data_IF_816503404465
#
_entry.id   IF_816503404465
#
_cell.length_a   1.000
_cell.length_b   1.000
_cell.length_c   1.000
_cell.angle_alpha   90.00
_cell.angle_beta   90.00
_cell.angle_gamma   90.00
#
_symmetry.space_group_name_H-M   'P 1'
#
loop_
_entity.id
_entity.type
_entity.pdbx_description
1 polymer ?
#
# COMPACT_ATOMS: atom_id res chain seq x y z
N UNK A 1 -10.20 -5.26 -18.74
CA UNK A 1 -9.43 -4.01 -17.21
C UNK A 1 -9.76 -3.11 -17.33
N UNK A 2 -10.39 -2.67 -15.30
CA UNK A 2 -10.87 -1.29 -15.49
C UNK A 2 -10.10 -0.14 -15.74
N UNK A 3 -10.45 0.56 -16.79
CA UNK A 3 -9.12 1.24 -16.81
C UNK A 3 -9.04 2.25 -15.18
N UNK A 4 -8.17 2.38 -13.87
CA UNK A 4 -8.09 2.78 -13.12
C UNK A 4 -6.88 2.93 -12.89
N UNK A 5 -6.20 4.16 -12.17
CA UNK A 5 -5.08 4.64 -11.57
C UNK A 5 -5.07 5.38 -10.00
N UNK A 6 -3.80 4.97 -9.04
CA UNK A 6 -3.66 5.48 -8.02
C UNK A 6 -3.43 7.12 -7.82
N UNK A 7 -4.46 7.39 -7.08
CA UNK A 7 -4.28 9.06 -6.31
C UNK A 7 -2.61 8.73 -5.66
N UNK A 8 -2.16 9.99 -6.01
CA UNK A 8 -1.41 10.35 -5.02
C UNK A 8 -1.08 9.77 -3.42
N UNK A 9 -2.25 10.34 -3.04
CA UNK A 9 -2.42 9.88 -1.49
C UNK A 9 -2.81 8.49 -1.68
N UNK A 10 -2.95 7.55 -2.51
CA UNK A 10 -2.72 5.72 -2.16
C UNK A 10 -1.50 5.72 -2.42
N UNK A 11 -0.73 6.15 -3.60
CA UNK A 11 0.51 6.02 -3.56
C UNK A 11 1.58 5.98 -2.31
N UNK A 12 1.29 7.39 -1.22
CA UNK A 12 1.59 7.80 -0.21
C UNK A 12 1.37 6.42 0.75
N UNK A 13 0.03 6.08 0.99
CA UNK A 13 -0.24 4.68 1.38
C UNK A 13 0.50 3.48 1.26
N UNK A 14 0.91 3.05 -0.24
CA UNK A 14 1.30 2.39 -0.63
C UNK A 14 2.95 2.62 -0.49
N UNK A 15 3.42 3.55 -0.24
CA UNK A 15 5.05 3.94 0.55
C UNK A 15 4.67 3.59 1.84
N UNK A 16 4.06 3.51 2.41
CA UNK A 16 3.93 3.24 3.99
C UNK A 16 4.17 1.65 4.29
N UNK A 17 3.26 1.14 3.14
CA UNK A 17 3.09 -0.41 3.35
C UNK A 17 4.22 -1.10 2.73
N UNK A 18 5.02 -0.63 1.89
CA UNK A 18 5.80 -0.62 1.26
C UNK A 18 7.31 -0.66 2.23
N UNK A 19 7.40 0.13 3.03
CA UNK A 19 8.74 0.38 3.67
C UNK A 19 8.70 -0.78 4.99
N UNK A 20 7.37 -0.74 5.31
CA UNK A 20 7.03 -1.46 6.87
C UNK A 20 7.09 -2.93 6.65
N UNK A 21 6.53 -3.52 5.49
CA UNK A 21 6.64 -4.39 5.26
C UNK A 21 7.84 -5.14 4.44
N UNK A 22 8.89 -4.20 3.67
CA UNK A 22 9.96 -4.15 3.90
C UNK A 22 11.02 -4.94 4.63
N UNK A 23 10.80 -3.50 6.06
CA UNK A 23 11.45 -3.87 7.51
C UNK A 23 11.08 -5.53 7.64
N UNK A 24 9.73 -5.83 7.76
CA UNK A 24 9.41 -7.37 8.07
C UNK A 24 10.48 -8.15 7.57
N UNK A 25 10.34 -7.98 6.23
CA UNK A 25 11.26 -9.02 5.27
C UNK A 25 12.75 -9.17 5.81
N UNK A 26 13.27 -8.18 6.00
CA UNK A 26 14.44 -7.61 5.85
C UNK A 26 14.60 -8.11 7.39
N UNK A 27 13.83 -8.00 8.63
CA UNK A 27 13.73 -8.75 10.10
C UNK A 27 13.55 -9.99 9.98
N UNK A 28 12.91 -10.44 9.49
CA UNK A 28 12.58 -11.97 8.94
C UNK A 28 14.39 -12.93 8.60
N UNK A 29 14.72 -12.48 7.65
CA UNK A 29 15.81 -12.50 6.87
C UNK A 29 16.99 -12.43 8.05
N UNK A 30 16.97 -11.31 8.45
CA UNK A 30 18.31 -11.64 9.78
C UNK A 30 17.98 -12.33 11.03
N UNK A 31 16.75 -12.36 11.33
CA UNK A 31 16.32 -13.18 12.56
C UNK A 31 16.79 -14.78 11.97
N UNK A 32 16.24 -15.16 10.86
CA UNK A 32 16.53 -16.84 10.41
C UNK A 32 17.96 -16.69 10.22
N UNK A 33 19.00 -15.82 9.99
CA UNK A 33 20.02 -16.18 9.79
C UNK A 33 21.24 -15.83 11.46
N UNK A 34 20.28 -16.30 12.13
CA UNK A 34 20.62 -15.16 13.60
C UNK A 34 21.68 -14.38 14.21
N UNK A 35 21.89 -13.24 13.01
CA UNK A 35 22.62 -12.30 12.88
C UNK A 35 22.34 -10.79 13.47
N UNK A 36 21.03 -11.11 14.05
CA UNK A 36 20.39 -9.57 14.93
C UNK A 36 19.68 -10.07 15.64
N UNK A 37 19.44 -10.38 16.65
CA UNK A 37 17.85 -10.94 17.70
C UNK A 37 17.63 -9.66 18.23
N UNK A 38 16.59 -8.65 17.24
CA UNK A 38 16.30 -7.24 17.78
C UNK A 38 14.68 -7.89 17.63
N UNK A 39 13.90 -8.00 18.94
CA UNK A 39 12.62 -8.59 19.55
C UNK A 39 11.59 -7.46 18.36
N UNK A 40 12.33 -6.43 18.36
CA UNK A 40 11.31 -4.95 17.62
C UNK A 40 11.10 -5.68 16.47
N UNK A 41 11.79 -6.25 16.11
CA UNK A 41 11.60 -6.70 14.42
C UNK A 41 10.80 -8.04 14.05
N UNK A 42 10.46 -8.35 15.11
CA UNK A 42 9.79 -9.90 14.69
C UNK A 42 8.55 -10.17 15.39
N UNK A 43 7.68 -10.39 14.91
CA UNK A 43 5.64 -10.56 14.81
C UNK A 43 5.76 -11.53 15.50
N UNK A 44 5.44 -11.19 16.98
CA UNK A 44 5.08 -12.74 17.77
C UNK A 44 6.14 -13.10 18.10
N UNK A 45 7.75 -12.72 17.93
CA UNK A 45 8.70 -13.39 18.39
C UNK A 45 8.97 -14.58 17.07
N UNK A 46 7.74 -14.75 15.87
CA UNK A 46 8.01 -15.30 14.72
C UNK A 46 8.47 -14.99 13.94
N UNK A 47 9.66 -16.01 13.32
CA UNK A 47 10.55 -15.52 11.54
C UNK A 47 9.16 -15.81 10.61
N UNK A 48 8.48 -16.96 10.99
CA UNK A 48 7.59 -17.22 9.92
C UNK A 48 6.59 -16.37 9.59
N UNK A 49 5.64 -16.13 11.23
CA UNK A 49 5.06 -14.45 10.91
C UNK A 49 5.04 -13.18 10.55
N UNK A 50 6.53 -13.08 11.12
CA UNK A 50 7.27 -11.68 10.13
C UNK A 50 7.36 -12.06 8.79
N UNK A 51 7.90 -12.64 8.25
CA UNK A 51 7.90 -13.08 6.57
C UNK A 51 6.53 -13.12 6.46
N UNK A 52 5.83 -13.20 6.90
CA UNK A 52 3.91 -13.36 6.21
C UNK A 52 3.62 -12.18 6.34
N UNK A 53 3.74 -10.89 7.59
CA UNK A 53 3.16 -10.02 7.40
C UNK A 53 3.62 -9.21 6.66
N UNK A 54 4.99 -8.65 6.00
CA UNK A 54 5.95 -8.56 5.27
C UNK A 54 5.70 -8.97 4.02
N UNK A 55 5.15 -10.00 3.83
CA UNK A 55 4.56 -10.47 2.22
C UNK A 55 3.59 -9.68 2.09
N UNK A 56 2.88 -9.86 3.18
CA UNK A 56 1.13 -9.20 3.10
C UNK A 56 0.95 -7.71 2.56
N UNK A 57 1.70 -7.44 3.26
CA UNK A 57 2.48 -5.52 3.04
C UNK A 57 3.07 -5.42 1.61
N UNK A 58 3.51 -6.14 1.30
CA UNK A 58 3.86 -6.20 -0.34
C UNK A 58 2.68 -6.38 -1.15
N UNK A 59 1.92 -7.53 -0.70
CA UNK A 59 0.60 -7.65 -1.85
C UNK A 59 -0.51 -5.82 -1.81
N UNK A 60 -0.16 -5.55 -0.45
CA UNK A 60 -1.34 -4.17 -0.21
C UNK A 60 -0.59 -3.33 -1.56
N UNK A 61 1.05 -2.68 -0.99
CA UNK A 61 1.68 -1.91 -1.79
C UNK A 61 1.30 -2.42 -3.38
N UNK A 62 1.77 -3.58 -3.92
CA UNK A 62 1.24 -3.56 -5.18
C UNK A 62 0.02 -3.54 -5.37
N UNK A 63 -1.07 -3.88 -4.82
CA UNK A 63 -2.42 -3.76 -5.41
C UNK A 63 -2.61 -2.52 -5.20
N UNK A 64 -1.82 -1.28 -4.24
CA UNK A 64 -2.53 -0.12 -4.65
C UNK A 64 -1.49 0.51 -5.71
N UNK A 65 -0.11 0.25 -5.98
CA UNK A 65 0.17 0.33 -7.28
C UNK A 65 -0.33 0.40 -8.34
N UNK A 66 -1.23 -0.57 -8.34
CA UNK A 66 -1.55 -1.40 -9.49
C UNK A 66 -2.83 -0.55 -10.05
N UNK A 67 -3.65 -0.16 -9.35
CA UNK A 67 -4.72 1.01 -9.06
C UNK A 67 -6.06 -0.46 -8.64
N UNK A 68 -5.80 -1.48 -8.18
CA UNK A 68 -7.00 -2.81 -7.44
C UNK A 68 -7.64 -1.82 -7.18
N UNK A 69 -9.16 -2.47 -7.56
CA UNK A 69 -10.22 -1.70 -6.77
C UNK A 69 -10.86 -2.21 -5.56
N UNK A 70 -9.93 -3.38 -4.78
CA UNK A 70 -10.70 -4.15 -3.71
C UNK A 70 -8.98 -3.58 -3.08
N UNK A 71 -7.98 -3.08 -3.61
CA UNK A 71 -7.03 -2.20 -2.87
C UNK A 71 -7.01 -1.97 -1.54
N UNK A 72 -8.24 -1.07 -1.31
CA UNK A 72 -8.81 -0.19 -0.23
C UNK A 72 -9.23 -0.79 0.66
N UNK A 73 -9.90 -2.29 0.75
CA UNK A 73 -10.38 -2.83 1.62
C UNK A 73 -9.52 -3.75 2.46
N UNK A 74 -8.51 -4.38 0.97
CA UNK A 74 -7.48 -4.97 1.64
C UNK A 74 -6.16 -4.28 2.31
N UNK A 75 -6.05 -2.72 2.46
CA UNK A 75 -4.94 -1.87 2.86
C UNK A 75 -5.53 -1.93 4.30
N UNK A 76 -6.78 -1.36 4.67
CA UNK A 76 -7.78 -1.48 6.02
C UNK A 76 -7.05 -2.50 6.63
N UNK A 77 -7.69 -4.01 6.06
CA UNK A 77 -7.84 -4.73 6.53
C UNK A 77 -6.61 -5.50 7.19
N UNK A 78 -5.39 -5.72 6.23
CA UNK A 78 -3.88 -5.33 6.60
C UNK A 78 -3.29 -4.66 7.76
N UNK A 79 -4.03 -3.16 7.67
CA UNK A 79 -3.04 -2.45 9.00
C UNK A 79 -3.58 -2.73 10.26
N UNK A 80 -4.81 -3.05 10.50
CA UNK A 80 -5.63 -3.13 11.06
C UNK A 80 -5.04 -4.72 12.04
N UNK A 81 -4.63 -5.12 10.84
CA UNK A 81 -4.05 -6.69 11.39
C UNK A 81 -2.69 -6.45 12.25
N UNK A 82 -1.84 -6.04 11.49
CA UNK A 82 -0.75 -5.36 11.73
C UNK A 82 -0.55 -4.72 12.99
N UNK A 83 -1.58 -3.84 13.20
CA UNK A 83 -1.72 -2.87 14.42
C UNK A 83 -1.57 -3.82 15.91
N UNK A 84 -2.95 -4.87 15.31
CA UNK A 84 -3.34 -5.69 16.38
C UNK A 84 -1.95 -6.33 16.81
N UNK A 85 -1.65 -7.19 15.95
CA UNK A 85 -0.36 -8.32 15.94
C UNK A 85 1.17 -7.07 16.81
N UNK A 86 1.04 -5.35 16.61
CA UNK A 86 1.60 -5.17 17.15
C UNK A 86 1.52 -4.34 18.42
N UNK A 87 0.43 -4.66 19.38
CA UNK A 87 0.15 -4.70 20.62
C UNK A 87 1.35 -4.68 21.43
N UNK A 88 2.07 -6.22 21.57
CA UNK A 88 3.24 -6.30 22.29
C UNK A 88 3.68 -5.30 22.81
N UNK A 89 4.52 -4.84 21.60
CA UNK A 89 5.54 -4.04 21.09
C UNK A 89 4.96 -2.48 21.79
N UNK A 90 3.48 -2.11 21.47
CA UNK A 90 3.23 -0.81 21.42
C UNK A 90 3.59 -0.72 23.11
N UNK A 91 3.01 -1.84 23.86
CA UNK A 91 3.47 -1.99 25.24
C UNK A 91 4.54 -1.52 26.02
N UNK A 92 5.49 -1.77 25.46
CA UNK A 92 7.06 -1.77 25.21
C UNK A 92 7.20 -0.70 24.94
N UNK A 93 6.67 0.64 24.11
CA UNK A 93 6.94 1.62 24.18
C UNK A 93 7.91 1.81 22.74
N UNK A 94 8.00 0.97 22.03
CA UNK A 94 9.11 0.52 20.47
C UNK A 94 8.51 2.08 20.15
N UNK A 95 9.50 2.81 19.97
CA UNK A 95 9.36 4.50 19.39
C UNK A 95 9.27 4.02 17.38
N UNK A 96 9.70 3.16 16.94
CA UNK A 96 9.32 3.01 15.67
C UNK A 96 8.30 1.74 15.57
N UNK A 97 7.83 1.07 16.44
CA UNK A 97 6.31 0.36 15.94
C UNK A 97 5.51 1.53 16.18
N UNK A 98 5.62 2.27 17.35
CA UNK A 98 4.51 3.76 17.56
C UNK A 98 4.41 4.42 16.46
N UNK A 99 5.51 5.08 15.90
CA UNK A 99 5.78 5.97 14.26
C UNK A 99 4.64 5.09 13.35
N UNK A 100 4.83 3.73 13.07
CA UNK A 100 4.06 2.97 11.89
C UNK A 100 2.67 2.88 13.07
N UNK A 101 2.25 2.67 13.57
CA UNK A 101 1.05 2.47 14.45
C UNK A 101 0.25 3.38 13.76
N UNK A 102 0.91 4.94 14.21
CA UNK A 102 0.41 6.09 13.40
C UNK A 102 0.38 6.47 12.75
N UNK A 103 1.11 6.01 11.60
CA UNK A 103 1.17 6.35 10.05
C UNK A 103 0.00 5.30 9.26
N UNK A 104 0.06 4.25 9.96
CA UNK A 104 -0.97 3.54 9.79
C UNK A 104 -2.51 3.45 9.85
N UNK A 105 -2.86 3.84 11.12
CA UNK A 105 -4.00 4.63 11.41
C UNK A 105 -4.11 5.93 10.82
N UNK A 106 -3.44 7.01 10.49
CA UNK A 106 -3.79 7.99 9.66
C UNK A 106 -4.22 7.27 8.21
N UNK A 107 -3.54 6.18 7.58
CA UNK A 107 -3.82 5.69 6.68
C UNK A 107 -5.01 5.10 6.54
N UNK A 108 -5.58 4.56 7.55
CA UNK A 108 -7.02 4.19 7.78
C UNK A 108 -7.94 4.36 7.55
N UNK A 109 -7.93 6.19 8.23
CA UNK A 109 -8.93 7.26 8.68
C UNK A 109 -8.78 7.27 7.11
N UNK A 110 -7.76 8.09 6.42
CA UNK A 110 -7.48 8.70 4.61
C UNK A 110 -8.70 7.63 3.99
N UNK A 111 -7.98 6.46 4.10
CA UNK A 111 -8.68 5.31 3.25
C UNK A 111 -10.48 5.12 3.29
N UNK A 112 -10.79 5.44 4.93
CA UNK A 112 -12.50 5.27 4.99
C UNK A 112 -13.08 6.89 4.60
N UNK A 113 -12.75 7.80 4.04
CA UNK A 113 -12.93 8.82 3.65
C UNK A 113 -12.54 8.89 2.11
N UNK A 114 -11.96 8.73 1.78
CA UNK A 114 -11.18 9.12 -0.19
C UNK A 114 -10.79 7.62 0.17
N UNK A 115 -11.65 7.62 -1.80
CA UNK A 115 -11.40 6.26 -2.38
C UNK A 115 -9.59 6.36 -2.94
N UNK A 116 -9.01 5.55 -3.05
CA UNK A 116 -7.49 5.57 -2.97
C UNK A 116 -7.08 5.31 -4.54
N UNK A 117 -8.38 5.11 -5.77
CA UNK A 117 -8.09 4.96 -6.78
C UNK A 117 -9.43 5.57 -7.46
N UNK A 118 -8.77 6.47 -9.00
CA UNK A 118 -9.60 6.81 -9.77
C UNK A 118 -9.93 6.06 -10.91
N UNK A 119 -11.04 6.82 -11.20
CA UNK A 119 -11.79 5.60 -12.87
C UNK A 119 -10.57 6.71 -13.93
N UNK A 120 -10.15 6.11 -14.66
CA UNK A 120 -9.76 6.97 -15.71
C UNK A 120 -10.80 6.97 -17.43
N UNK A 121 -11.86 7.99 -17.08
CA UNK A 121 -12.75 7.79 -18.12
C UNK A 121 -12.16 7.83 -19.78
N UNK A 122 -12.11 6.85 -20.30
CA UNK A 122 -11.51 6.97 -21.84
C UNK A 122 -11.78 8.52 -22.39
N UNK A 123 -11.17 9.43 -23.02
CA UNK A 123 -10.98 10.48 -24.04
C UNK A 123 -12.11 10.20 -24.56
N UNK A 124 -13.02 10.47 -24.35
CA UNK A 124 -14.00 10.33 -26.41
C UNK A 124 -13.47 10.94 -27.22
N UNK A 125 -12.52 10.59 -27.73
CA UNK A 125 -11.74 11.44 -28.72
C UNK A 125 -12.26 10.98 -30.24
N UNK A 126 -13.55 11.53 -30.75
CA UNK A 126 -14.12 11.70 -31.42
C UNK A 126 -13.78 11.51 -32.86
N UNK A 127 -13.62 10.29 -33.18
CA UNK A 127 -12.53 9.74 -34.63
C UNK A 127 -13.11 10.32 -35.36
N UNK A 128 -14.56 10.65 -35.24
CA UNK A 128 -14.68 11.28 -36.88
C UNK A 128 -14.81 12.94 -37.26
N UNK A 129 -14.30 13.74 -36.13
CA UNK A 129 -13.77 15.19 -36.43
C UNK A 129 -12.54 15.37 -36.76
N UNK A 130 -11.47 14.31 -37.21
CA UNK A 130 -9.98 14.95 -37.53
C UNK A 130 -9.91 14.87 -38.94
N UNK A 131 -11.00 13.73 -39.60
CA UNK A 131 -11.36 13.47 -40.98
C UNK A 131 -11.88 14.35 -42.23
N UNK A 132 -12.56 15.39 -41.46
CA UNK A 132 -13.79 16.55 -42.55
C UNK A 132 -12.48 18.27 -42.53
N UNK A 133 -11.36 17.87 -41.82
CA UNK A 133 -10.97 19.42 -41.28
C UNK A 133 -9.66 19.37 -42.50
N UNK A 134 -9.76 18.67 -43.46
CA UNK A 134 -8.48 18.42 -44.59
C UNK A 134 -8.90 18.65 -46.13
N UNK A 135 -10.59 19.23 -45.85
CA UNK A 135 -10.98 19.52 -46.99
C UNK A 135 -11.55 21.27 -47.63
N UNK A 136 -11.41 21.69 -46.41
CA UNK A 136 -11.97 22.97 -46.44
C UNK A 136 -11.16 24.15 -46.64
N UNK A 137 -9.75 24.65 -47.75
CA UNK A 137 -9.21 25.58 -47.91
C UNK A 137 -9.25 25.73 -49.28
N UNK A 138 -9.91 25.01 -49.97
CA UNK A 138 -9.24 25.09 -51.76
C UNK A 138 -10.68 25.53 -51.94
N UNK A 139 -11.27 26.83 -52.07
CA UNK A 139 -11.96 27.64 -53.13
C UNK A 139 -12.06 29.12 -52.67
#
# INVERSE_FOLDING_TARGET
>A
MANTSPKFGGLVVASLAGVVGTKYLLGGALAAVEATSLSSVLVLDSIPATFAVGTILGLVTGSLVSGFILSRHMAVAVFLGVIALSVPALRAADPVIIVETIGMMLSILYLLVRSPIERIEPANVDDSDSASRHGSTLR
#
